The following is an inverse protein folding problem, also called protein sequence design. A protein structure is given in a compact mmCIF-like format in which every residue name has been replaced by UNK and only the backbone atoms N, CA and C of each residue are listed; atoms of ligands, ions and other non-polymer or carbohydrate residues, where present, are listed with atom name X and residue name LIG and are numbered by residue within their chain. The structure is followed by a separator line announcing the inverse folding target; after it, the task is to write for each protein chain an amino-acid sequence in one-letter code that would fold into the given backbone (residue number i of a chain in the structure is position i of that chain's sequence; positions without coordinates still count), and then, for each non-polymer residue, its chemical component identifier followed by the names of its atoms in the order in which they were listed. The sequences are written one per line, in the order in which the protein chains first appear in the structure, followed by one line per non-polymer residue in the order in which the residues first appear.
data_IF_131831615938
#
_entry.id   IF_131831615938
#
_cell.length_a   1.000
_cell.length_b   1.000
_cell.length_c   1.000
_cell.angle_alpha   90.00
_cell.angle_beta   90.00
_cell.angle_gamma   90.00
#
_symmetry.space_group_name_H-M   'P 1'
#
loop_
_entity.id
_entity.type
_entity.pdbx_description
1 polymer ?
#
# COMPACT_ATOMS: atom_id res chain seq x y z
N UNK A 1 56.64 -51.22 26.93
CA UNK A 1 55.14 -51.15 26.79
C UNK A 1 54.41 -50.44 25.58
N UNK A 2 53.96 -51.21 24.92
CA UNK A 2 53.95 -50.60 23.15
C UNK A 2 52.76 -49.78 23.67
N UNK A 3 51.90 -48.92 23.37
CA UNK A 3 50.57 -49.01 22.94
C UNK A 3 49.93 -48.99 21.54
N UNK A 4 49.20 -49.92 21.09
CA UNK A 4 48.21 -50.35 20.40
C UNK A 4 48.12 -48.74 19.55
N UNK A 5 48.36 -48.92 18.33
CA UNK A 5 47.10 -47.89 17.08
C UNK A 5 46.02 -48.34 16.94
N UNK A 6 45.22 -47.32 16.85
CA UNK A 6 43.51 -47.19 16.59
C UNK A 6 43.66 -47.79 15.25
N UNK A 7 42.88 -48.79 14.77
CA UNK A 7 42.52 -49.51 14.04
C UNK A 7 41.68 -48.86 13.09
N UNK A 8 42.11 -49.12 11.56
CA UNK A 8 41.42 -48.36 10.62
C UNK A 8 39.69 -48.23 9.83
N UNK A 9 39.41 -49.02 10.56
CA UNK A 9 38.05 -49.50 10.71
C UNK A 9 37.20 -48.04 11.49
N UNK A 10 38.16 -47.41 12.42
CA UNK A 10 37.24 -46.09 13.30
C UNK A 10 37.01 -44.96 12.49
N UNK A 11 38.31 -44.78 11.34
CA UNK A 11 38.34 -43.50 10.60
C UNK A 11 37.40 -43.45 9.39
N UNK A 12 36.94 -44.43 8.88
CA UNK A 12 35.95 -44.82 7.81
C UNK A 12 34.34 -44.45 8.38
N UNK A 13 34.39 -44.93 9.81
CA UNK A 13 32.62 -44.78 10.19
C UNK A 13 32.58 -43.24 10.53
N UNK A 14 33.79 -42.61 10.99
CA UNK A 14 33.33 -40.73 11.08
C UNK A 14 33.32 -39.76 9.78
N UNK A 15 34.08 -40.30 8.88
CA UNK A 15 33.53 -39.81 7.15
C UNK A 15 32.76 -40.11 7.11
N UNK A 16 31.73 -41.11 7.16
CA UNK A 16 30.67 -41.82 6.39
C UNK A 16 29.14 -40.58 7.11
N UNK A 17 29.71 -40.27 8.16
CA UNK A 17 28.80 -39.63 9.27
C UNK A 17 28.45 -38.21 8.89
N UNK A 18 29.76 -37.58 8.51
CA UNK A 18 29.86 -36.46 8.35
C UNK A 18 29.41 -35.77 6.99
N UNK A 19 29.07 -36.80 5.93
CA UNK A 19 28.63 -36.58 4.68
C UNK A 19 26.76 -36.98 4.53
N UNK A 20 26.97 -37.45 5.93
CA UNK A 20 24.70 -37.79 5.40
C UNK A 20 24.28 -36.37 6.28
N UNK A 21 24.74 -35.73 7.02
CA UNK A 21 24.28 -34.10 7.36
C UNK A 21 24.03 -33.23 6.53
N UNK A 22 25.10 -33.31 5.71
CA UNK A 22 24.82 -32.36 4.34
C UNK A 22 23.67 -32.22 3.73
N UNK A 23 23.13 -33.28 3.93
CA UNK A 23 21.88 -33.18 2.87
C UNK A 23 20.47 -32.64 3.22
N UNK A 24 20.36 -32.36 4.55
CA UNK A 24 19.09 -32.11 4.68
C UNK A 24 18.67 -30.52 4.68
N UNK A 25 19.91 -29.53 4.56
CA UNK A 25 19.76 -28.38 3.98
C UNK A 25 19.60 -27.60 2.78
N UNK A 26 18.16 -28.56 1.89
CA UNK A 26 17.64 -28.14 1.05
C UNK A 26 16.49 -27.20 1.61
N UNK A 27 16.72 -25.68 1.50
CA UNK A 27 15.60 -25.10 1.57
C UNK A 27 14.28 -25.41 0.73
N UNK A 28 13.00 -25.88 1.19
CA UNK A 28 12.33 -25.17 0.22
C UNK A 28 12.13 -24.17 -0.48
N UNK A 29 11.67 -23.83 -1.79
CA UNK A 29 12.29 -23.04 -2.35
C UNK A 29 10.87 -22.47 -1.91
N UNK A 30 11.54 -20.51 -1.58
CA UNK A 30 10.14 -19.77 -1.73
C UNK A 30 8.89 -19.83 -3.02
N UNK A 31 7.48 -20.31 -2.59
CA UNK A 31 6.82 -20.30 -3.52
C UNK A 31 6.93 -19.14 -4.49
N UNK A 32 7.26 -18.99 -5.60
CA UNK A 32 7.43 -18.23 -6.80
C UNK A 32 6.18 -17.81 -6.98
N UNK A 33 5.43 -16.22 -7.21
CA UNK A 33 4.95 -15.49 -6.98
C UNK A 33 4.15 -15.76 -9.00
N UNK A 34 3.12 -16.36 -8.79
CA UNK A 34 2.20 -16.21 -10.13
C UNK A 34 2.38 -15.65 -11.39
N UNK A 35 3.23 -15.49 -12.67
CA UNK A 35 3.11 -14.47 -13.31
C UNK A 35 1.64 -13.91 -13.47
N UNK A 36 1.56 -12.26 -13.49
CA UNK A 36 0.10 -11.73 -13.23
C UNK A 36 -0.81 -12.06 -14.87
N UNK A 37 0.20 -11.82 -15.80
CA UNK A 37 -0.22 -12.14 -17.25
C UNK A 37 -1.23 -13.87 -17.18
N UNK A 38 -0.73 -14.96 -16.62
CA UNK A 38 -1.25 -15.72 -16.65
C UNK A 38 -2.31 -16.03 -15.93
N UNK A 39 -2.84 -15.19 -14.56
CA UNK A 39 -3.56 -15.12 -13.51
C UNK A 39 -4.77 -14.66 -14.93
N UNK A 40 -4.71 -13.26 -15.27
CA UNK A 40 -5.70 -13.10 -16.12
C UNK A 40 -6.09 -13.44 -17.18
N UNK A 41 -5.31 -14.15 -17.89
CA UNK A 41 -5.62 -15.47 -19.00
C UNK A 41 -6.43 -16.39 -18.58
N UNK A 42 -6.36 -17.16 -17.23
CA UNK A 42 -6.87 -17.79 -16.71
C UNK A 42 -8.09 -16.97 -16.35
N UNK A 43 -8.41 -16.37 -15.76
CA UNK A 43 -9.73 -15.57 -15.28
C UNK A 43 -10.77 -14.92 -16.64
N UNK A 44 -9.97 -14.41 -17.79
CA UNK A 44 -10.49 -14.30 -19.02
C UNK A 44 -11.24 -15.48 -19.44
N UNK A 45 -10.31 -16.53 -19.46
CA UNK A 45 -11.15 -17.73 -19.78
C UNK A 45 -11.94 -18.30 -19.13
N UNK A 46 -12.07 -18.43 -17.71
CA UNK A 46 -13.11 -18.86 -16.89
C UNK A 46 -14.38 -17.52 -16.96
N UNK A 47 -14.11 -16.51 -17.45
CA UNK A 47 -15.10 -15.75 -17.64
C UNK A 47 -16.11 -16.05 -19.31
N UNK A 48 -15.36 -15.99 -20.06
CA UNK A 48 -15.96 -16.70 -21.47
C UNK A 48 -16.87 -18.09 -21.02
N UNK A 49 -15.92 -18.64 -20.63
CA UNK A 49 -16.80 -20.28 -20.22
C UNK A 49 -17.99 -20.53 -19.94
N UNK A 50 -18.23 -19.43 -18.94
CA UNK A 50 -19.46 -19.41 -17.73
C UNK A 50 -18.63 -19.91 -16.84
N UNK A 51 -17.44 -19.86 -16.46
CA UNK A 51 -16.84 -20.69 -14.96
C UNK A 51 -16.70 -19.78 -14.12
N UNK A 52 -17.80 -19.12 -13.53
CA UNK A 52 -17.94 -18.13 -12.48
C UNK A 52 -17.53 -18.71 -11.09
N UNK A 53 -17.52 -20.06 -10.53
CA UNK A 53 -16.93 -20.40 -9.14
C UNK A 53 -15.41 -20.17 -9.57
N UNK A 54 -14.82 -20.82 -10.95
CA UNK A 54 -13.72 -20.21 -10.87
C UNK A 54 -12.87 -19.26 -10.96
N UNK A 55 -13.94 -18.23 -11.72
CA UNK A 55 -13.52 -16.85 -11.92
C UNK A 55 -13.60 -16.83 -10.60
N UNK A 56 -14.71 -16.59 -9.71
CA UNK A 56 -14.92 -16.29 -7.88
C UNK A 56 -13.80 -16.41 -7.13
N UNK A 57 -13.28 -17.83 -7.42
CA UNK A 57 -11.65 -18.11 -6.84
C UNK A 57 -10.89 -17.68 -6.59
N UNK A 58 -10.74 -16.67 -7.85
CA UNK A 58 -9.36 -15.96 -8.25
C UNK A 58 -9.46 -14.61 -8.13
N UNK A 59 -10.55 -13.83 -7.15
CA UNK A 59 -10.65 -12.48 -7.10
C UNK A 59 -9.91 -12.41 -4.80
N UNK A 60 -9.91 -11.48 -5.05
CA UNK A 60 -8.83 -11.27 -3.65
C UNK A 60 -9.97 -11.31 -2.45
N UNK A 61 -9.45 -11.64 -1.50
CA UNK A 61 -10.29 -11.89 -0.41
C UNK A 61 -11.04 -10.22 0.34
N UNK A 62 -10.60 -9.17 0.25
CA UNK A 62 -11.63 -7.94 -0.14
C UNK A 62 -12.37 -8.03 -0.82
N UNK A 63 -12.28 -8.68 -2.51
CA UNK A 63 -12.87 -8.59 -3.46
C UNK A 63 -14.60 -9.53 -2.60
N UNK A 64 -14.11 -10.65 -2.27
CA UNK A 64 -14.68 -11.48 -1.49
C UNK A 64 -15.53 -11.34 -0.27
N UNK A 65 -15.08 -10.54 0.40
CA UNK A 65 -16.36 -9.30 1.10
C UNK A 65 -17.47 -8.60 0.61
N UNK A 66 -16.75 -7.56 -0.51
CA UNK A 66 -17.59 -6.97 -1.22
C UNK A 66 -18.80 -7.35 -1.77
N UNK A 67 -18.24 -8.97 -2.61
CA UNK A 67 -19.52 -9.62 -3.09
C UNK A 67 -19.59 -10.76 -3.18
N UNK A 68 -21.14 -11.43 -2.65
CA UNK A 68 -21.28 -12.92 -2.29
C UNK A 68 -20.82 -14.30 -3.87
N UNK A 69 -20.62 -14.73 -3.76
CA UNK A 69 -20.27 -15.60 -4.73
C UNK A 69 -21.94 -15.98 -5.43
N UNK A 70 -22.96 -16.20 -4.86
CA UNK A 70 -24.24 -15.82 -5.61
C UNK A 70 -24.79 -14.65 -6.34
N UNK A 71 -23.99 -13.70 -6.30
CA UNK A 71 -24.47 -12.40 -6.53
C UNK A 71 -23.34 -12.50 -7.57
N UNK A 72 -22.37 -12.67 -7.40
CA UNK A 72 -21.04 -12.43 -8.56
C UNK A 72 -21.68 -13.88 -9.67
N UNK A 73 -22.18 -15.18 -9.42
CA UNK A 73 -22.60 -15.62 -10.53
C UNK A 73 -23.46 -14.77 -10.95
N UNK A 74 -24.69 -14.59 -10.53
CA UNK A 74 -26.12 -13.76 -11.45
C UNK A 74 -25.65 -12.47 -11.89
N UNK A 75 -24.54 -11.59 -11.83
CA UNK A 75 -24.02 -10.81 -12.29
C UNK A 75 -23.19 -11.33 -13.90
N UNK A 76 -22.73 -12.40 -13.98
CA UNK A 76 -21.91 -13.09 -14.89
C UNK A 76 -22.99 -13.30 -15.64
N UNK A 77 -23.86 -14.28 -15.01
CA UNK A 77 -25.37 -14.65 -16.00
C UNK A 77 -26.17 -13.88 -16.56
N UNK A 78 -26.14 -12.49 -15.88
CA UNK A 78 -27.43 -11.54 -16.43
C UNK A 78 -26.87 -10.62 -16.92
N UNK A 79 -25.64 -11.09 -17.26
CA UNK A 79 -24.74 -9.64 -18.11
C UNK A 79 -23.77 -10.23 -18.80
N UNK A 80 -24.13 -11.56 -20.03
CA UNK A 80 -23.46 -12.11 -20.69
C UNK A 80 -22.46 -11.87 -21.73
N UNK A 81 -23.04 -10.02 -22.46
CA UNK A 81 -22.09 -9.78 -23.54
C UNK A 81 -21.44 -9.29 -22.67
N UNK A 82 -21.26 -7.81 -21.83
CA UNK A 82 -20.64 -7.34 -21.22
C UNK A 82 -19.80 -7.81 -20.40
N UNK A 83 -19.90 -9.51 -19.79
CA UNK A 83 -18.92 -9.99 -19.35
C UNK A 83 -17.91 -10.95 -20.51
N UNK A 84 -18.30 -11.10 -21.50
CA UNK A 84 -17.60 -11.89 -22.84
C UNK A 84 -17.21 -10.43 -23.04
N UNK A 85 -17.23 -9.20 -23.15
CA UNK A 85 -15.97 -8.26 -24.03
C UNK A 85 -15.55 -8.18 -22.78
N UNK A 86 -15.05 -7.90 -21.56
CA UNK A 86 -14.60 -7.39 -20.42
C UNK A 86 -13.17 -8.63 -20.60
N UNK A 87 -13.50 -10.33 -20.81
CA UNK A 87 -13.00 -11.13 -20.70
C UNK A 87 -12.08 -11.13 -22.21
N UNK A 88 -12.66 -11.10 -23.26
CA UNK A 88 -11.42 -10.38 -24.30
C UNK A 88 -10.70 -9.61 -24.23
N UNK A 89 -11.17 -8.43 -23.41
CA UNK A 89 -10.15 -7.14 -23.33
C UNK A 89 -9.37 -7.14 -22.35
N UNK A 90 -9.67 -8.43 -21.43
CA UNK A 90 -8.52 -9.15 -20.35
C UNK A 90 -7.06 -9.90 -20.88
N UNK A 91 -7.95 -10.80 -21.94
CA UNK A 91 -6.92 -11.99 -22.67
C UNK A 91 -5.81 -10.96 -23.70
N UNK A 92 -6.28 -9.84 -23.70
CA UNK A 92 -5.50 -9.03 -24.74
C UNK A 92 -4.36 -8.61 -24.38
N UNK A 93 -3.03 -9.35 -24.09
CA UNK A 93 -1.92 -8.78 -23.72
C UNK A 93 -1.02 -7.10 -24.14
N UNK A 94 -1.96 -6.38 -24.07
CA UNK A 94 -2.11 -5.21 -24.63
C UNK A 94 -0.11 -4.18 -23.84
N UNK A 95 -0.19 -4.43 -22.98
CA UNK A 95 1.17 -3.99 -22.24
C UNK A 95 2.02 -4.97 -21.30
N UNK A 96 2.99 -5.08 -20.83
CA UNK A 96 3.86 -5.61 -19.81
C UNK A 96 3.16 -5.08 -18.73
N UNK A 97 2.88 -6.18 -17.40
CA UNK A 97 2.33 -6.18 -16.52
C UNK A 97 3.30 -4.87 -15.51
N UNK A 98 2.70 -3.90 -14.95
CA UNK A 98 3.33 -3.45 -13.96
C UNK A 98 3.33 -3.93 -12.68
N UNK A 99 4.04 -5.10 -11.90
CA UNK A 99 3.68 -5.29 -10.86
C UNK A 99 3.94 -4.10 -9.74
N UNK A 100 3.53 -3.56 -8.94
CA UNK A 100 3.75 -2.74 -7.76
C UNK A 100 3.84 -3.34 -5.94
N UNK A 101 4.22 -3.18 -5.30
CA UNK A 101 3.28 -3.36 -3.70
C UNK A 101 3.82 -2.15 -3.24
N UNK A 102 2.89 -1.87 -2.49
CA UNK A 102 3.04 -0.92 -0.48
C UNK A 102 3.23 -0.99 0.25
N UNK A 103 4.13 -0.95 1.17
CA UNK A 103 4.57 -1.02 2.32
C UNK A 103 4.14 -0.08 3.03
N UNK A 104 3.61 0.01 4.13
CA UNK A 104 3.36 0.92 5.23
C UNK A 104 4.30 0.55 6.07
N UNK A 105 5.08 1.59 6.49
CA UNK A 105 5.97 2.12 7.92
C UNK A 105 5.01 1.96 9.21
N UNK A 106 5.74 1.88 10.74
CA UNK A 106 5.27 2.05 11.79
C UNK A 106 4.81 3.10 12.07
N UNK A 107 5.25 4.65 11.21
CA UNK A 107 4.43 5.34 11.19
C UNK A 107 3.57 6.08 10.53
N UNK A 108 2.72 5.16 9.77
CA UNK A 108 1.56 5.03 8.87
C UNK A 108 2.11 5.63 7.19
N UNK A 109 3.29 5.79 7.11
CA UNK A 109 3.83 6.71 5.55
C UNK A 109 4.44 5.11 4.60
N UNK A 110 3.64 5.38 3.58
CA UNK A 110 3.60 4.21 2.65
C UNK A 110 4.92 4.42 1.44
N UNK A 111 5.18 3.19 1.42
CA UNK A 111 6.44 3.06 0.03
C UNK A 111 5.85 2.46 -1.12
N UNK A 112 5.81 3.17 -2.10
CA UNK A 112 5.56 2.08 -3.18
C UNK A 112 7.00 1.69 -3.62
N UNK A 113 6.70 0.11 -4.23
CA UNK A 113 7.79 -0.49 -5.08
C UNK A 113 7.61 -0.89 -5.97
N UNK A 114 8.26 -0.96 -7.31
CA UNK A 114 7.71 -1.71 -8.93
C UNK A 114 8.89 -2.55 -9.03
N UNK A 115 8.59 -3.75 -9.37
CA UNK A 115 9.12 -4.91 -9.91
C UNK A 115 9.67 -4.38 -11.25
N UNK A 116 10.64 -4.17 -11.32
CA UNK A 116 11.18 -3.57 -12.73
C UNK A 116 12.79 -5.28 -12.95
N UNK A 117 12.83 -5.44 -13.95
CA UNK A 117 13.22 -7.00 -14.22
C UNK A 117 14.17 -7.36 -13.36
N UNK A 118 12.94 -8.06 -12.54
CA UNK A 118 12.93 -9.16 -11.29
C UNK A 118 13.48 -8.70 -10.23
N UNK A 119 13.96 -7.21 -10.37
CA UNK A 119 14.25 -6.26 -8.84
C UNK A 119 13.05 -5.70 -7.83
N UNK A 120 12.73 -5.11 -7.13
CA UNK A 120 12.05 -4.07 -6.28
C UNK A 120 12.87 -2.87 -6.75
N UNK A 121 12.36 -2.24 -6.54
CA UNK A 121 12.99 -0.50 -7.30
C UNK A 121 11.72 0.24 -6.29
N UNK A 122 12.11 1.26 -5.58
CA UNK A 122 11.71 2.07 -4.67
C UNK A 122 11.45 3.22 -5.74
N UNK A 123 9.98 3.44 -5.73
CA UNK A 123 9.05 4.16 -6.59
C UNK A 123 9.70 5.87 -6.29
N UNK A 124 10.25 6.79 -7.11
CA UNK A 124 10.36 8.03 -7.20
C UNK A 124 9.39 9.03 -6.30
N UNK A 125 7.84 8.87 -5.91
CA UNK A 125 6.74 9.44 -4.90
C UNK A 125 7.15 9.07 -3.19
N UNK A 126 7.79 8.20 -3.41
CA UNK A 126 8.66 7.78 -2.22
C UNK A 126 9.24 8.74 -0.91
N UNK A 127 9.81 9.25 -2.18
CA UNK A 127 10.54 10.94 -1.81
C UNK A 127 9.77 12.26 -1.33
N UNK A 128 8.67 12.02 -1.98
CA UNK A 128 7.85 12.89 -1.61
C UNK A 128 7.07 13.97 -0.65
N UNK A 129 8.05 14.07 0.64
CA UNK A 129 7.78 14.27 1.72
C UNK A 129 6.53 15.21 2.17
N UNK A 130 5.84 15.82 0.89
CA UNK A 130 5.63 16.72 0.86
C UNK A 130 3.94 16.45 -0.11
N UNK A 131 4.16 15.20 -0.64
CA UNK A 131 2.72 14.80 -1.70
C UNK A 131 1.70 14.91 -1.24
N UNK A 132 0.62 15.53 -2.66
CA UNK A 132 -0.72 15.41 -2.19
C UNK A 132 -1.66 15.02 -3.08
N UNK A 133 -0.80 14.07 -3.20
CA UNK A 133 -1.77 12.98 -4.06
C UNK A 133 -2.74 11.92 -3.78
N UNK A 134 -2.67 11.64 -2.46
CA UNK A 134 -3.84 11.06 -1.85
C UNK A 134 -4.60 11.85 -0.33
N UNK A 135 -5.04 12.01 -0.23
CA UNK A 135 -5.81 12.35 0.36
C UNK A 135 -4.84 11.69 2.04
N UNK A 136 -4.25 10.91 2.55
CA UNK A 136 -3.53 10.53 3.65
C UNK A 136 -2.01 11.05 3.22
N UNK A 137 -1.55 11.03 2.29
CA UNK A 137 0.03 11.75 1.97
C UNK A 137 -0.15 13.50 2.07
N UNK A 138 -1.75 14.11 1.99
CA UNK A 138 -1.75 15.43 2.29
C UNK A 138 -1.85 15.31 3.72
N UNK A 139 -2.75 14.59 4.44
CA UNK A 139 -2.52 14.89 6.14
C UNK A 139 -0.83 14.61 6.52
N UNK A 140 -0.29 13.69 5.90
CA UNK A 140 1.04 13.40 6.25
C UNK A 140 2.07 14.30 6.27
N UNK A 141 2.02 15.13 4.80
CA UNK A 141 2.98 16.22 4.38
C UNK A 141 2.40 17.49 5.25
N UNK A 142 1.42 17.70 5.61
CA UNK A 142 0.84 18.30 6.29
C UNK A 142 1.27 18.74 7.57
N UNK A 143 1.04 17.78 8.32
CA UNK A 143 1.80 17.34 9.93
C UNK A 143 2.85 17.48 10.20
N UNK A 144 3.92 16.48 8.80
CA UNK A 144 5.73 17.05 8.77
C UNK A 144 5.65 18.04 8.51
N UNK A 145 4.93 19.20 7.86
CA UNK A 145 5.50 20.56 7.87
C UNK A 145 5.40 21.11 9.30
N UNK A 146 3.96 21.07 9.55
CA UNK A 146 3.93 21.75 11.24
C UNK A 146 4.94 21.47 11.91
N UNK A 147 5.23 19.82 12.33
CA UNK A 147 6.28 19.72 13.11
C UNK A 147 7.46 20.31 12.93
N UNK A 148 7.98 20.64 11.64
CA UNK A 148 9.35 21.71 11.37
C UNK A 148 8.94 22.67 11.15
N UNK A 149 8.26 23.15 11.50
CA UNK A 149 7.95 25.04 11.40
C UNK A 149 7.50 25.08 9.91
N UNK A 150 7.69 24.51 8.82
CA UNK A 150 7.88 24.63 7.65
C UNK A 150 6.85 24.97 7.08
N UNK A 151 6.16 26.68 7.41
CA UNK A 151 5.60 27.26 7.36
C UNK A 151 5.07 27.88 6.17
N UNK A 152 6.28 27.64 5.38
CA UNK A 152 5.65 27.90 3.86
C UNK A 152 5.70 27.08 3.35
N UNK A 153 5.84 25.97 3.76
CA UNK A 153 4.97 23.99 3.31
C UNK A 153 3.81 24.07 3.58
N UNK A 154 3.59 24.39 4.59
CA UNK A 154 2.14 24.67 5.19
C UNK A 154 1.17 24.90 4.65
N UNK A 155 1.61 26.51 3.94
CA UNK A 155 0.41 27.16 3.14
C UNK A 155 0.30 26.05 1.31
N UNK A 156 0.79 25.40 1.39
CA UNK A 156 0.60 24.55 0.49
C UNK A 156 -0.72 23.20 0.48
N UNK A 157 -0.94 23.51 1.67
CA UNK A 157 -1.89 22.35 1.96
C UNK A 157 -3.14 23.36 2.54
N UNK A 158 -3.29 24.42 1.95
CA UNK A 158 -4.57 25.08 2.53
C UNK A 158 -4.98 25.50 1.03
N UNK A 159 -6.56 25.52 1.08
CA UNK A 159 -6.84 25.69 -0.34
C UNK A 159 -6.70 27.08 -1.02
N UNK A 160 -7.14 27.50 -1.91
CA UNK A 160 -6.92 28.79 -2.48
C UNK A 160 -7.51 29.55 -2.02
N UNK A 161 -9.10 29.04 -1.61
CA UNK A 161 -9.79 30.18 -1.16
C UNK A 161 -9.75 30.68 0.67
N UNK A 162 -8.64 29.74 1.00
CA UNK A 162 -8.44 30.23 2.04
C UNK A 162 -7.13 30.67 2.69
N UNK A 163 -6.71 31.38 1.61
CA UNK A 163 -4.74 31.78 1.56
C UNK A 163 -4.96 33.13 1.49
N UNK A 164 -6.15 34.13 1.15
CA UNK A 164 -6.37 35.44 1.08
C UNK A 164 -5.48 36.18 2.34
N UNK A 165 -4.64 36.48 2.66
CA UNK A 165 -4.02 37.43 3.64
C UNK A 165 -3.23 36.43 4.94
N UNK A 166 -3.44 35.44 4.28
CA UNK A 166 -1.86 34.14 5.26
C UNK A 166 -0.91 34.64 4.13
N UNK A 167 0.20 34.38 5.15
CA UNK A 167 1.60 34.02 4.13
C UNK A 167 2.07 33.64 5.65
N UNK A 168 3.55 33.00 5.19
CA UNK A 168 4.39 31.64 6.31
C UNK A 168 4.80 32.93 7.63
N UNK A 169 4.71 33.84 7.85
CA UNK A 169 4.99 35.05 9.42
C UNK A 169 3.93 34.93 10.12
N UNK A 170 2.48 35.28 9.56
CA UNK A 170 1.54 35.00 10.32
C UNK A 170 0.97 33.56 10.61
N UNK A 171 1.07 32.58 9.98
CA UNK A 171 0.86 31.06 10.22
C UNK A 171 1.66 30.85 11.30
N UNK A 172 2.81 31.72 11.42
CA UNK A 172 4.35 31.22 12.32
C UNK A 172 3.61 32.07 13.60
N UNK A 173 3.37 33.50 13.70
CA UNK A 173 2.97 34.14 15.09
C UNK A 173 1.87 33.69 15.69
N UNK A 174 0.76 33.16 15.01
CA UNK A 174 -0.24 32.38 15.34
C UNK A 174 -0.24 31.05 16.15
N UNK A 175 0.44 30.41 15.26
CA UNK A 175 0.37 28.70 15.47
C UNK A 175 1.84 28.50 16.53
N UNK A 176 2.53 29.53 16.95
CA UNK A 176 3.74 29.40 17.77
C UNK A 176 3.23 30.15 19.04
N UNK A 177 2.62 30.70 18.97
CA UNK A 177 1.75 31.94 20.04
C UNK A 177 0.61 31.50 20.37
N UNK A 178 -0.57 31.84 20.41
CA UNK A 178 -1.84 31.87 21.15
C UNK A 178 -2.20 30.64 20.67
N UNK A 179 -2.51 29.79 19.34
CA UNK A 179 -3.01 28.61 18.99
C UNK A 179 -1.86 27.55 18.94
N UNK A 180 -1.16 27.94 19.90
CA UNK A 180 -0.04 26.90 20.10
C UNK A 180 -0.31 25.39 20.56
N UNK A 181 -0.91 25.22 21.74
CA UNK A 181 -1.53 23.91 22.56
C UNK A 181 -2.64 23.34 21.54
N UNK A 182 -3.40 24.21 20.96
CA UNK A 182 -4.87 23.57 20.28
C UNK A 182 -3.75 23.01 18.59
N UNK A 183 -2.66 23.42 17.59
CA UNK A 183 -2.04 22.95 16.83
C UNK A 183 -0.91 21.82 17.43
N UNK A 184 -0.80 21.70 18.50
CA UNK A 184 0.27 20.83 19.00
C UNK A 184 -0.94 19.25 19.34
N UNK A 185 -1.96 19.60 19.95
CA UNK A 185 -3.06 18.85 20.37
C UNK A 185 -3.14 17.94 19.02
N UNK A 186 -3.80 19.04 18.02
CA UNK A 186 -4.29 18.50 16.74
C UNK A 186 -2.93 17.75 15.99
N UNK A 187 -1.87 18.24 15.96
CA UNK A 187 -0.78 17.58 15.65
C UNK A 187 -0.56 15.66 16.50
N UNK A 188 -0.79 15.71 17.27
CA UNK A 188 -0.08 14.79 18.29
C UNK A 188 -1.48 13.63 17.59
N UNK A 189 -2.87 14.10 17.64
CA UNK A 189 -4.05 13.39 17.16
C UNK A 189 -4.25 12.84 16.19
N UNK A 190 -3.42 13.50 15.06
CA UNK A 190 -3.81 13.14 13.55
C UNK A 190 -2.62 12.14 13.19
N UNK A 191 -1.26 12.09 14.43
CA UNK A 191 -0.16 11.25 14.27
C UNK A 191 -0.62 9.87 14.68
N UNK A 192 -1.22 9.78 15.80
CA UNK A 192 -2.15 8.53 16.44
C UNK A 192 -2.98 7.88 15.39
N UNK A 193 -3.78 8.60 14.54
CA UNK A 193 -4.91 8.24 13.63
C UNK A 193 -4.51 7.36 12.53
N UNK A 194 -3.44 8.67 12.29
CA UNK A 194 -2.95 8.36 10.86
C UNK A 194 -2.62 6.84 9.89
N UNK A 195 -2.09 5.49 11.02
CA UNK A 195 -1.62 4.24 10.89
C UNK A 195 -2.73 3.30 10.94
N UNK A 196 -3.90 4.06 11.34
CA UNK A 196 -5.04 2.84 11.26
C UNK A 196 -6.43 3.37 10.71
N UNK A 197 -6.77 5.15 10.73
CA UNK A 197 -7.97 5.76 10.60
C UNK A 197 -8.18 5.15 9.30
N UNK A 198 -9.13 5.33 8.88
CA UNK A 198 -10.30 5.15 7.30
C UNK A 198 -10.29 6.72 7.11
N UNK A 199 -10.26 6.58 6.11
CA UNK A 199 -10.09 8.51 5.57
C UNK A 199 -11.72 7.47 4.17
N UNK A 200 -12.76 8.37 4.27
CA UNK A 200 -13.50 8.36 3.25
C UNK A 200 -13.73 9.39 2.29
N UNK A 201 -13.53 9.35 0.88
CA UNK A 201 -13.45 9.57 -0.01
C UNK A 201 -14.89 10.23 -0.91
N UNK A 202 -15.15 10.98 -1.33
CA UNK A 202 -16.34 11.29 -1.86
C UNK A 202 -16.53 12.76 -3.35
N UNK A 203 -16.30 11.87 -4.48
CA UNK A 203 -15.39 13.30 -5.22
C UNK A 203 -14.17 13.53 -5.06
N UNK A 204 -14.13 15.37 -5.18
CA UNK A 204 -13.26 16.39 -4.77
C UNK A 204 -12.98 16.45 -3.29
N UNK A 205 -13.89 15.39 -2.31
CA UNK A 205 -13.75 15.77 -0.84
C UNK A 205 -13.41 14.38 -0.15
N UNK A 206 -12.86 14.57 1.09
CA UNK A 206 -12.18 13.30 1.90
C UNK A 206 -12.86 13.90 3.31
N UNK A 207 -12.49 12.93 3.94
CA UNK A 207 -13.30 13.06 6.31
C UNK A 207 -12.21 12.08 6.62
N UNK A 208 -11.75 12.40 7.46
CA UNK A 208 -11.05 11.64 8.64
C UNK A 208 -11.09 11.84 9.55
N UNK A 209 -11.84 10.52 10.62
CA UNK A 209 -11.84 11.01 11.74
C UNK A 209 -10.79 10.44 12.76
N UNK A 210 -10.26 11.67 13.71
CA UNK A 210 -8.99 11.51 14.56
C UNK A 210 -9.36 11.65 15.87
N UNK A 211 -8.96 11.54 16.72
CA UNK A 211 -9.43 11.60 18.57
C UNK A 211 -10.88 12.15 18.68
N UNK A 212 -10.87 12.84 19.22
CA UNK A 212 -12.39 13.32 18.95
C UNK A 212 -13.01 14.75 18.17
N UNK A 213 -12.11 15.12 17.22
CA UNK A 213 -12.31 15.77 15.84
C UNK A 213 -12.59 15.02 14.50
N UNK A 214 -12.25 15.92 13.14
CA UNK A 214 -12.45 15.30 12.27
C UNK A 214 -11.85 16.07 11.08
N UNK A 215 -10.79 15.69 10.32
CA UNK A 215 -9.88 16.67 9.23
C UNK A 215 -10.85 16.46 7.92
N UNK A 216 -10.83 17.68 7.26
CA UNK A 216 -11.91 17.55 6.30
C UNK A 216 -10.83 18.02 4.99
N UNK A 217 -10.93 17.60 3.75
CA UNK A 217 -9.69 17.82 2.73
C UNK A 217 -10.86 17.86 1.51
N UNK A 218 -10.33 19.04 0.52
CA UNK A 218 -10.91 19.21 -0.48
C UNK A 218 -9.47 18.77 -1.72
N UNK A 219 -10.07 18.35 -2.68
CA UNK A 219 -8.61 18.55 -4.03
C UNK A 219 -9.38 19.49 -5.12
N UNK A 220 -8.08 20.43 -5.09
CA UNK A 220 -8.10 21.57 -6.18
C UNK A 220 -6.58 20.86 -7.13
N UNK A 221 -7.39 20.99 -8.59
CA UNK A 221 -5.95 20.83 -9.58
C UNK A 221 -5.27 19.20 -9.34
N UNK A 222 -6.12 18.35 -8.84
CA UNK A 222 -5.69 17.22 -8.60
C UNK A 222 -5.11 16.76 -7.68
N UNK A 223 -4.56 18.13 -6.69
CA UNK A 223 -3.94 18.05 -5.16
C UNK A 223 -5.06 18.29 -3.66
N UNK A 224 -4.81 17.33 -2.77
CA UNK A 224 -5.90 17.14 -1.79
C UNK A 224 -5.12 18.13 -0.94
N UNK A 225 -6.12 19.00 -0.44
CA UNK A 225 -5.53 20.18 0.58
C UNK A 225 -6.79 20.21 1.68
N UNK A 226 -6.25 20.44 2.94
CA UNK A 226 -6.66 20.82 4.29
C UNK A 226 -7.81 22.24 4.05
N UNK A 227 -9.12 21.48 4.11
CA UNK A 227 -10.03 22.72 4.14
C UNK A 227 -10.16 22.98 5.91
N UNK A 228 -10.58 22.35 6.76
CA UNK A 228 -11.21 22.04 8.03
C UNK A 228 -10.36 21.34 8.94
N UNK A 229 -9.82 21.35 10.12
CA UNK A 229 -9.95 20.33 11.29
C UNK A 229 -10.71 20.97 12.35
N UNK A 230 -11.71 20.11 13.33
CA UNK A 230 -11.71 20.37 14.95
C UNK A 230 -11.70 19.48 15.87
#
# INVERSE_FOLDING_TARGET
MRRPAPSLFVRAAVLAGALAAAAWMTGCPAPKAEDPQSILRSYSHALEEGRADDAYRMLSEEARRGISLEAFKRMVKDNPEEVREIAKALARPTATPVVTATVTSSNGQELQLVLENGKWRVEATAIDLYAQDTPRHAIQGFVRAVERKRYDVVLKFVPDSHKEGLDPSKLKTAWEGHDKEEIEQVVSSLKQALPTASIEETGDRATMAYGAGTMQLVRERGLWKIEDFD
#
